data_IF_863329838003
#
_entry.id   IF_863329838003
#
_cell.length_a   1.000
_cell.length_b   1.000
_cell.length_c   1.000
_cell.angle_alpha   90.00
_cell.angle_beta   90.00
_cell.angle_gamma   90.00
#
_symmetry.space_group_name_H-M   'P 1'
#
loop_
_entity.id
_entity.type
_entity.pdbx_description
1 polymer ?
#
# COMPACT_ATOMS: atom_id res chain seq x y z
N UNK A 1 14.67 16.84 -26.08
CA UNK A 1 13.08 17.67 -26.77
C UNK A 1 12.56 16.41 -26.43
N UNK A 2 11.19 16.19 -25.52
CA UNK A 2 10.49 14.83 -25.79
C UNK A 2 9.28 14.81 -27.31
N UNK A 3 9.60 13.70 -27.35
CA UNK A 3 8.62 13.09 -29.19
C UNK A 3 7.34 12.46 -28.94
N UNK A 4 6.46 12.94 -29.50
CA UNK A 4 5.11 12.07 -29.49
C UNK A 4 4.91 10.66 -29.13
N UNK A 5 6.31 10.20 -29.56
CA UNK A 5 6.71 8.56 -29.60
C UNK A 5 7.25 8.34 -27.98
N UNK A 6 7.71 8.96 -27.57
CA UNK A 6 8.24 9.01 -26.21
C UNK A 6 7.34 9.30 -25.36
N UNK A 7 6.00 10.56 -25.34
CA UNK A 7 4.78 10.36 -24.88
C UNK A 7 4.11 9.41 -24.64
N UNK A 8 3.82 8.67 -25.94
CA UNK A 8 3.12 7.42 -26.48
C UNK A 8 3.81 6.18 -25.49
N UNK A 9 4.85 6.06 -25.79
CA UNK A 9 5.67 5.12 -25.27
C UNK A 9 5.69 5.33 -23.34
N UNK A 10 5.51 6.48 -23.12
CA UNK A 10 5.44 6.21 -21.62
C UNK A 10 4.18 6.07 -21.22
N UNK A 11 2.88 6.27 -21.88
CA UNK A 11 1.80 5.90 -21.38
C UNK A 11 1.34 4.73 -21.29
N UNK A 12 1.83 3.70 -22.43
CA UNK A 12 1.33 2.46 -22.89
C UNK A 12 1.95 1.64 -22.26
N UNK A 13 3.62 1.90 -21.68
CA UNK A 13 4.38 0.81 -21.32
C UNK A 13 4.77 1.14 -19.74
N UNK A 14 4.08 2.13 -18.81
CA UNK A 14 4.22 2.56 -17.78
C UNK A 14 2.87 3.27 -17.51
N UNK A 15 2.00 3.56 -17.78
CA UNK A 15 0.97 4.87 -16.73
C UNK A 15 -0.23 3.73 -16.87
N UNK A 16 -0.36 3.27 -17.88
CA UNK A 16 -1.69 2.22 -18.04
C UNK A 16 -1.52 0.77 -17.54
N UNK A 17 -0.46 0.82 -17.00
CA UNK A 17 -0.03 -0.97 -16.15
C UNK A 17 -0.23 -0.24 -14.63
N UNK A 18 0.52 0.36 -14.26
CA UNK A 18 0.67 0.53 -13.22
C UNK A 18 -1.15 1.43 -12.57
N UNK A 19 -1.72 2.32 -13.75
CA UNK A 19 -2.74 2.51 -13.23
C UNK A 19 -4.05 1.93 -12.98
N UNK A 20 -3.48 0.29 -14.04
CA UNK A 20 -4.72 -0.64 -14.06
C UNK A 20 -4.28 -1.75 -12.59
N UNK A 21 -3.43 -1.67 -12.02
CA UNK A 21 -2.71 -2.43 -10.81
C UNK A 21 -3.20 -1.53 -9.63
N UNK A 22 -2.97 -0.08 -9.93
CA UNK A 22 -4.00 0.44 -8.73
C UNK A 22 -5.18 0.87 -8.42
N UNK A 23 -5.48 0.61 -9.38
CA UNK A 23 -7.22 0.24 -9.46
C UNK A 23 -7.63 -1.08 -8.70
N UNK A 24 -6.66 -2.22 -9.25
CA UNK A 24 -7.37 -3.17 -8.38
C UNK A 24 -6.56 -3.46 -6.77
N UNK A 25 -6.01 -2.43 -6.43
CA UNK A 25 -5.30 -2.70 -4.99
C UNK A 25 -6.70 -1.03 -4.15
N UNK A 26 -6.65 -0.08 -5.29
CA UNK A 26 -8.41 0.85 -4.22
C UNK A 26 -9.45 0.19 -4.30
N UNK A 27 -9.80 -0.40 -5.34
CA UNK A 27 -10.78 -0.43 -5.89
C UNK A 27 -11.83 0.40 -6.38
N UNK A 28 -11.10 1.83 -6.37
CA UNK A 28 -11.85 3.02 -6.64
C UNK A 28 -10.85 3.65 -7.95
N UNK A 29 -11.33 4.74 -8.40
CA UNK A 29 -10.54 5.81 -9.09
C UNK A 29 -9.93 6.70 -8.36
N UNK A 30 -8.22 6.61 -8.16
CA UNK A 30 -7.85 7.93 -7.00
C UNK A 30 -8.46 9.16 -8.10
N UNK A 31 -8.55 10.31 -6.76
CA UNK A 31 -8.86 11.52 -7.74
C UNK A 31 -7.51 12.44 -7.86
N UNK A 32 -6.62 12.49 -7.18
CA UNK A 32 -5.35 12.89 -7.77
C UNK A 32 -4.99 12.60 -9.08
N UNK A 33 -4.84 10.95 -9.30
CA UNK A 33 -4.60 10.59 -10.95
C UNK A 33 -4.98 11.17 -11.57
N UNK A 34 -6.89 10.90 -11.76
CA UNK A 34 -7.86 11.41 -12.56
C UNK A 34 -7.25 12.85 -12.78
N UNK A 35 -6.84 14.08 -11.99
CA UNK A 35 -6.68 14.97 -11.83
C UNK A 35 -5.28 15.24 -12.69
N UNK A 36 -4.35 14.84 -12.77
CA UNK A 36 -3.39 14.54 -13.26
C UNK A 36 -3.92 14.32 -14.59
N UNK A 37 -4.38 12.72 -15.27
CA UNK A 37 -5.04 12.74 -16.51
C UNK A 37 -5.47 13.80 -17.35
N UNK A 38 -6.58 14.57 -16.36
CA UNK A 38 -7.24 16.00 -17.25
C UNK A 38 -6.14 17.24 -17.07
N UNK A 39 -5.10 17.14 -16.63
CA UNK A 39 -4.07 18.08 -16.98
C UNK A 39 -3.39 17.67 -18.06
N UNK A 40 -2.46 16.66 -18.26
CA UNK A 40 -2.52 15.98 -19.10
C UNK A 40 -3.49 15.53 -20.21
N UNK A 41 -4.45 15.78 -20.63
CA UNK A 41 -5.26 15.58 -21.42
C UNK A 41 -5.59 17.68 -22.13
N UNK A 42 -5.56 18.22 -21.31
CA UNK A 42 -5.77 19.26 -21.66
C UNK A 42 -4.39 19.94 -22.76
N UNK A 43 -3.30 19.70 -22.04
CA UNK A 43 -1.78 19.98 -22.30
C UNK A 43 -1.86 19.47 -24.12
N UNK A 44 -2.20 18.16 -24.21
CA UNK A 44 -1.76 17.46 -25.26
C UNK A 44 -2.92 17.86 -26.38
N UNK A 45 -3.99 17.99 -25.96
CA UNK A 45 -5.14 18.53 -27.02
C UNK A 45 -4.86 20.04 -27.37
N UNK A 46 -4.01 20.62 -26.34
CA UNK A 46 -3.16 21.93 -26.93
C UNK A 46 -2.22 21.53 -28.28
N UNK A 47 -1.19 20.87 -27.85
CA UNK A 47 -0.56 20.18 -28.72
C UNK A 47 -0.63 19.91 -30.14
N UNK A 48 -1.95 19.19 -29.95
CA UNK A 48 -2.26 18.68 -31.29
C UNK A 48 -2.99 19.61 -32.15
N UNK A 49 -3.29 21.10 -31.98
CA UNK A 49 -4.42 22.04 -32.62
C UNK A 49 -3.92 22.97 -32.72
N UNK A 50 -2.23 23.27 -32.01
CA UNK A 50 -1.31 24.76 -32.03
C UNK A 50 -1.08 24.72 -33.31
N UNK A 51 -0.58 25.86 -34.14
CA UNK A 51 0.52 25.43 -34.88
C UNK A 51 2.10 26.28 -34.80
N UNK A 52 2.06 27.23 -33.65
CA UNK A 52 3.50 27.81 -33.75
C UNK A 52 4.47 26.23 -32.49
N UNK A 53 4.92 25.91 -33.57
CA UNK A 53 5.95 24.81 -32.48
C UNK A 53 6.48 24.94 -31.20
N UNK A 54 6.78 25.91 -31.00
CA UNK A 54 7.53 26.24 -29.43
C UNK A 54 6.23 26.09 -28.24
N UNK A 55 5.25 26.43 -28.56
CA UNK A 55 4.03 26.49 -27.42
C UNK A 55 3.53 25.11 -27.37
N UNK A 56 3.40 23.99 -29.00
CA UNK A 56 3.64 23.17 -28.93
C UNK A 56 4.41 21.50 -28.40
N UNK A 57 5.98 22.13 -28.66
CA UNK A 57 6.59 21.60 -28.10
C UNK A 57 6.52 21.55 -26.08
N UNK A 58 6.24 22.73 -26.11
CA UNK A 58 6.00 23.38 -24.31
C UNK A 58 4.69 22.57 -23.92
N UNK A 59 3.72 22.41 -24.77
CA UNK A 59 2.27 21.44 -24.16
C UNK A 59 2.86 20.32 -23.94
N UNK A 60 3.67 19.72 -25.42
CA UNK A 60 4.12 18.47 -24.72
C UNK A 60 4.63 17.75 -24.02
N UNK A 61 5.26 18.59 -23.53
CA UNK A 61 6.69 18.37 -22.35
C UNK A 61 5.76 18.99 -21.12
N UNK A 62 4.45 19.52 -21.02
CA UNK A 62 3.83 19.49 -19.99
C UNK A 62 2.29 18.27 -19.66
N UNK A 63 2.18 17.76 -20.46
CA UNK A 63 1.61 16.31 -20.93
C UNK A 63 2.26 15.34 -20.50
N UNK A 64 3.66 15.21 -20.94
CA UNK A 64 4.47 14.13 -20.78
C UNK A 64 4.54 14.52 -19.11
N UNK A 65 4.77 15.61 -18.26
CA UNK A 65 5.43 15.70 -16.88
C UNK A 65 4.21 15.25 -16.20
N UNK A 66 2.74 15.41 -16.50
CA UNK A 66 1.64 14.93 -15.80
C UNK A 66 1.52 13.60 -15.86
N UNK A 67 1.95 13.04 -16.99
CA UNK A 67 1.44 11.43 -16.97
C UNK A 67 2.68 10.91 -16.06
N UNK A 68 3.95 11.37 -16.38
CA UNK A 68 4.98 10.50 -14.68
C UNK A 68 4.21 10.66 -14.15
N UNK A 69 3.99 12.24 -13.61
CA UNK A 69 3.08 12.22 -11.82
C UNK A 69 2.61 11.57 -11.58
N UNK A 70 1.27 11.45 -12.21
CA UNK A 70 0.02 10.05 -12.82
C UNK A 70 0.37 9.04 -12.11
N UNK A 71 1.95 8.57 -13.17
CA UNK A 71 2.61 7.02 -13.00
C UNK A 71 2.95 6.74 -11.47
N UNK A 72 3.78 8.03 -10.98
CA UNK A 72 4.40 7.82 -9.55
C UNK A 72 3.07 8.52 -8.41
N UNK A 73 1.91 8.51 -8.77
CA UNK A 73 1.19 8.94 -7.53
C UNK A 73 0.40 7.38 -7.67
N UNK A 74 0.21 6.78 -8.77
CA UNK A 74 -0.70 4.95 -8.68
C UNK A 74 0.34 4.39 -8.09
N UNK A 75 1.89 4.60 -8.38
CA UNK A 75 2.66 3.46 -7.46
C UNK A 75 2.97 3.60 -6.22
N UNK A 76 3.08 4.95 -5.69
CA UNK A 76 2.87 5.63 -4.36
C UNK A 76 1.28 4.89 -3.83
N UNK A 77 0.35 5.16 -4.06
CA UNK A 77 -0.84 4.48 -3.50
C UNK A 77 -0.78 2.87 -3.32
N UNK A 78 -0.11 2.18 -4.46
CA UNK A 78 0.22 0.60 -4.15
C UNK A 78 1.13 0.77 -3.04
N UNK A 79 1.94 1.19 -3.00
CA UNK A 79 3.10 0.96 -1.84
C UNK A 79 2.25 1.60 -0.48
N UNK A 80 1.97 2.18 -0.20
CA UNK A 80 0.75 2.52 0.57
C UNK A 80 -0.01 1.39 1.40
N UNK A 81 -0.67 0.79 0.29
CA UNK A 81 -1.61 -0.49 0.37
C UNK A 81 -0.93 -1.73 0.72
N UNK A 82 0.16 -1.90 0.23
CA UNK A 82 1.51 -2.76 0.34
C UNK A 82 1.39 -2.81 1.90
N UNK A 83 2.22 -1.11 1.88
CA UNK A 83 3.00 -1.08 3.71
C UNK A 83 2.24 -1.58 4.57
N UNK A 84 0.96 -0.94 4.78
CA UNK A 84 -0.35 -1.47 5.91
C UNK A 84 -0.53 -2.73 5.71
N UNK A 85 -0.49 -3.48 5.11
CA UNK A 85 -0.52 -5.10 5.11
C UNK A 85 0.91 -5.65 5.27
N UNK A 86 1.32 -5.30 5.12
CA UNK A 86 2.77 -6.06 5.42
C UNK A 86 3.36 -5.79 6.81
N UNK A 87 3.33 -4.18 6.95
CA UNK A 87 3.41 -3.74 8.59
C UNK A 87 2.35 -4.76 9.47
N UNK A 88 1.11 -4.86 8.97
CA UNK A 88 0.43 -5.99 9.99
C UNK A 88 0.82 -6.97 10.26
N UNK A 89 1.76 -7.95 9.15
CA UNK A 89 2.08 -9.30 9.04
C UNK A 89 3.88 -8.78 10.09
N UNK A 90 4.38 -8.13 9.65
CA UNK A 90 5.61 -7.90 10.07
C UNK A 90 5.59 -7.48 12.07
N UNK A 91 4.45 -6.95 12.56
CA UNK A 91 4.56 -6.66 13.46
C UNK A 91 3.70 -7.80 14.34
N UNK A 92 3.00 -8.61 14.17
CA UNK A 92 2.60 -9.80 14.34
C UNK A 92 3.55 -10.97 14.67
N UNK A 93 3.67 -11.18 16.05
CA UNK A 93 4.78 -12.64 15.66
C UNK A 93 3.71 -13.68 15.33
N UNK A 94 2.79 -13.88 15.86
CA UNK A 94 1.72 -14.81 15.34
C UNK A 94 1.49 -14.96 13.70
N UNK A 95 1.37 -13.98 13.38
CA UNK A 95 1.26 -13.61 11.61
C UNK A 95 1.97 -14.23 11.15
N UNK A 96 3.32 -13.92 11.35
CA UNK A 96 5.07 -14.07 10.94
C UNK A 96 4.87 -15.71 10.97
N UNK A 97 4.36 -16.43 12.41
CA UNK A 97 4.79 -17.39 12.37
C UNK A 97 4.30 -18.46 11.47
N UNK A 98 2.98 -17.90 11.76
CA UNK A 98 1.72 -18.61 11.36
C UNK A 98 1.19 -18.90 9.62
N UNK A 99 1.60 -17.58 9.34
CA UNK A 99 0.88 -17.10 8.15
C UNK A 99 1.57 -16.97 6.80
N UNK A 100 2.86 -17.47 7.29
CA UNK A 100 4.00 -16.90 5.81
C UNK A 100 4.50 -18.72 5.27
N UNK A 101 4.74 -18.51 4.84
CA UNK A 101 5.66 -19.96 3.57
C UNK A 101 7.04 -20.00 3.74
N UNK A 102 7.25 -18.82 4.19
CA UNK A 102 8.86 -18.70 4.89
C UNK A 102 9.31 -18.35 6.34
N UNK A 103 10.79 -19.35 6.79
CA UNK A 103 11.02 -19.07 7.93
C UNK A 103 10.61 -17.45 8.63
N UNK A 104 10.52 -16.99 10.04
CA UNK A 104 10.42 -16.17 10.28
C UNK A 104 11.24 -15.12 9.98
N UNK A 105 12.45 -15.40 10.21
CA UNK A 105 14.06 -14.71 9.97
C UNK A 105 13.64 -13.90 8.31
N UNK A 106 13.79 -15.03 7.64
CA UNK A 106 13.64 -14.87 6.10
C UNK A 106 12.51 -13.64 5.63
N UNK A 107 11.40 -13.72 6.44
CA UNK A 107 10.44 -12.99 6.45
C UNK A 107 10.64 -11.66 6.62
N UNK A 108 11.01 -11.26 7.80
CA UNK A 108 11.69 -10.45 8.45
C UNK A 108 12.88 -9.65 7.61
N UNK A 109 13.67 -9.96 6.84
CA UNK A 109 14.51 -10.02 6.54
C UNK A 109 14.09 -9.10 4.85
N UNK A 110 13.38 -9.79 4.59
CA UNK A 110 12.56 -9.88 3.14
C UNK A 110 11.62 -7.75 4.00
N UNK A 111 10.94 -8.06 4.36
CA UNK A 111 10.21 -6.87 4.91
C UNK A 111 11.14 -5.44 5.28
N UNK A 112 12.44 -6.03 6.11
CA UNK A 112 13.26 -4.50 6.49
C UNK A 112 13.85 -4.34 5.11
N UNK A 113 14.57 -5.35 4.18
CA UNK A 113 14.68 -5.15 2.41
C UNK A 113 13.43 -3.86 2.05
N UNK A 114 12.31 -4.03 2.34
CA UNK A 114 11.76 -3.50 1.52
C UNK A 114 11.12 -1.93 2.03
N UNK A 115 11.83 -1.96 3.07
CA UNK A 115 11.42 -0.37 4.27
C UNK A 115 12.16 0.25 3.95
N UNK A 116 13.47 -0.44 3.68
CA UNK A 116 14.61 0.23 2.68
C UNK A 116 14.66 0.84 1.12
N UNK A 117 13.96 0.03 0.60
CA UNK A 117 13.94 0.36 -0.73
C UNK A 117 12.91 1.44 -0.56
N UNK A 118 11.82 1.59 0.25
CA UNK A 118 10.52 2.69 0.39
C UNK A 118 11.81 3.70 0.66
N UNK A 119 12.75 3.85 1.19
CA UNK A 119 13.55 4.79 1.90
C UNK A 119 14.07 5.36 0.37
N UNK A 120 14.59 4.60 -0.12
CA UNK A 120 15.59 5.21 -1.38
C UNK A 120 14.68 5.42 -2.50
N UNK A 121 13.49 4.12 -2.98
CA UNK A 121 12.58 5.42 -3.92
C UNK A 121 12.28 6.52 -3.43
N UNK A 122 12.00 7.15 -2.10
CA UNK A 122 11.66 8.65 -2.10
C UNK A 122 12.52 8.99 -1.86
N UNK A 123 14.06 8.89 -1.56
CA UNK A 123 15.12 10.03 -2.31
C UNK A 123 15.19 9.92 -3.39
N UNK A 124 15.23 9.25 -4.32
CA UNK A 124 15.63 9.10 -5.75
C UNK A 124 14.28 10.12 -6.11
N UNK A 125 13.20 10.06 -6.21
CA UNK A 125 11.91 10.88 -6.35
C UNK A 125 12.40 12.79 -5.96
N UNK A 126 12.77 12.95 -4.95
CA UNK A 126 12.78 14.04 -4.49
C UNK A 126 14.46 14.72 -5.19
N UNK A 127 15.35 13.73 -5.32
CA UNK A 127 16.64 13.88 -6.38
C UNK A 127 16.40 14.37 -7.81
N UNK A 128 15.57 13.64 -8.45
CA UNK A 128 15.11 13.72 -9.73
C UNK A 128 13.77 14.77 -10.16
N UNK A 129 13.75 15.13 -9.29
CA UNK A 129 11.90 16.30 -9.40
C UNK A 129 12.91 17.12 -10.46
N UNK A 130 11.82 17.05 -12.09
CA UNK A 130 12.35 18.47 -13.00
C UNK A 130 13.67 17.81 -13.29
N UNK A 131 14.41 16.45 -13.31
CA UNK A 131 15.31 16.01 -14.21
C UNK A 131 15.63 14.82 -14.67
N UNK A 132 14.85 13.72 -14.26
CA UNK A 132 15.06 11.99 -14.17
C UNK A 132 14.08 11.59 -13.83
N UNK A 133 12.92 12.01 -14.34
CA UNK A 133 11.53 11.01 -13.36
C UNK A 133 11.23 9.66 -13.92
N UNK A 134 12.25 9.19 -14.99
CA UNK A 134 11.42 7.61 -15.04
C UNK A 134 12.27 6.99 -13.97
N UNK A 135 14.16 7.65 -13.77
CA UNK A 135 14.47 6.70 -12.78
C UNK A 135 13.94 6.69 -11.19
N UNK A 136 12.97 7.79 -10.74
CA UNK A 136 12.15 7.42 -10.13
C UNK A 136 10.76 6.85 -10.03
N UNK A 137 10.26 6.41 -11.08
CA UNK A 137 9.32 5.28 -11.48
C UNK A 137 10.13 3.91 -11.29
N UNK A 138 11.58 3.26 -12.17
CA UNK A 138 12.05 2.27 -11.44
C UNK A 138 12.07 2.35 -10.21
N UNK A 139 12.47 2.88 -9.31
CA UNK A 139 13.47 2.62 -7.86
C UNK A 139 11.83 2.19 -7.31
N UNK A 140 10.41 2.93 -7.59
CA UNK A 140 9.05 2.82 -7.31
C UNK A 140 8.90 1.33 -7.64
N UNK A 141 8.95 0.63 -8.95
CA UNK A 141 8.68 -0.48 -9.45
C UNK A 141 9.62 -1.30 -9.32
N UNK A 142 10.77 -1.21 -8.79
CA UNK A 142 11.76 -2.71 -7.60
C UNK A 142 11.37 -2.80 -6.22
N UNK A 143 10.48 -1.54 -5.46
CA UNK A 143 9.90 -1.37 -4.42
C UNK A 143 8.70 -1.88 -4.62
N UNK A 144 7.87 -1.98 -5.47
CA UNK A 144 6.38 -3.01 -6.16
C UNK A 144 6.49 -3.94 -5.55
N UNK A 145 7.75 -4.54 -6.69
CA UNK A 145 8.23 -5.79 -7.07
C UNK A 145 8.33 -6.64 -5.60
N UNK A 146 8.94 -5.93 -4.47
CA UNK A 146 9.43 -6.74 -3.44
C UNK A 146 8.44 -6.77 -2.36
N UNK A 147 7.45 -6.15 -2.60
CA UNK A 147 6.05 -5.71 -1.97
C UNK A 147 5.12 -6.91 -2.44
N UNK A 148 5.00 -7.23 -3.45
CA UNK A 148 4.25 -8.41 -4.33
C UNK A 148 4.87 -9.68 -3.50
N UNK A 149 6.22 -9.80 -3.76
CA UNK A 149 6.98 -10.96 -3.84
C UNK A 149 6.91 -11.38 -1.96
N UNK A 150 6.58 -10.20 -1.21
CA UNK A 150 6.18 -10.39 0.43
C UNK A 150 5.37 -11.00 0.57
N UNK A 151 3.82 -10.20 -0.32
CA UNK A 151 2.39 -10.73 0.06
C UNK A 151 2.07 -11.88 -0.34
N UNK A 152 2.83 -12.34 -1.79
CA UNK A 152 2.69 -13.70 -2.58
C UNK A 152 3.12 -14.61 -1.43
N UNK A 153 4.27 -14.38 -0.55
CA UNK A 153 4.54 -15.34 0.57
C UNK A 153 3.92 -16.03 1.74
N UNK A 154 2.43 -14.99 1.51
CA UNK A 154 1.49 -15.43 2.78
C UNK A 154 0.53 -16.03 2.33
N UNK A 155 0.32 -16.74 3.17
CA UNK A 155 -0.83 -17.85 3.11
C UNK A 155 -1.91 -17.29 3.70
N UNK A 156 -3.02 -17.02 2.59
CA UNK A 156 -4.14 -16.28 2.94
C UNK A 156 -5.19 -17.53 3.63
N UNK A 157 -5.13 -18.65 3.05
CA UNK A 157 -6.30 -19.68 3.80
C UNK A 157 -5.20 -19.70 5.57
N UNK A 158 -4.30 -19.93 5.88
CA UNK A 158 -3.64 -19.67 7.07
C UNK A 158 -4.15 -18.23 7.89
N UNK A 159 -4.03 -17.48 7.31
CA UNK A 159 -4.11 -16.03 7.88
C UNK A 159 -6.09 -16.49 8.45
N UNK A 160 -6.37 -16.41 7.35
CA UNK A 160 -7.88 -16.72 7.22
C UNK A 160 -8.15 -17.47 9.16
N UNK A 161 -7.82 -18.92 8.67
CA UNK A 161 -7.88 -20.09 10.17
C UNK A 161 -7.70 -18.75 10.99
N UNK A 162 -6.23 -18.81 11.42
CA UNK A 162 -5.65 -18.26 12.74
C UNK A 162 -6.69 -16.73 13.30
N UNK A 163 -7.06 -15.80 12.28
CA UNK A 163 -7.97 -15.04 12.66
C UNK A 163 -9.25 -15.39 13.14
N UNK A 164 -9.89 -16.42 12.69
CA UNK A 164 -11.20 -17.08 13.10
C UNK A 164 -10.69 -18.30 14.56
N UNK A 165 -9.74 -19.09 14.40
CA UNK A 165 -9.15 -19.16 15.91
C UNK A 165 -8.90 -18.33 17.21
N UNK A 166 -8.10 -17.08 16.29
CA UNK A 166 -7.91 -16.18 17.65
C UNK A 166 -9.20 -15.79 18.32
N UNK A 167 -9.99 -15.12 17.32
CA UNK A 167 -11.35 -14.19 17.32
C UNK A 167 -11.94 -15.54 18.43
N UNK A 168 -12.15 -17.03 17.71
CA UNK A 168 -12.76 -18.05 19.01
C UNK A 168 -12.09 -18.11 20.39
N UNK A 169 -11.00 -17.76 20.52
CA UNK A 169 -10.08 -17.91 21.81
C UNK A 169 -10.44 -16.62 22.66
N UNK A 170 -10.83 -15.41 22.01
CA UNK A 170 -10.79 -14.51 22.60
C UNK A 170 -12.23 -13.94 23.34
N UNK A 171 -12.92 -14.75 22.78
CA UNK A 171 -14.44 -14.97 23.03
C UNK A 171 -14.76 -15.78 24.16
N UNK A 172 -13.55 -16.91 24.15
CA UNK A 172 -13.52 -18.04 25.49
C UNK A 172 -13.47 -17.41 26.50
N UNK A 173 -12.20 -16.57 26.31
CA UNK A 173 -11.28 -15.79 27.15
C UNK A 173 -12.11 -14.90 28.34
N UNK A 174 -12.84 -14.34 27.74
CA UNK A 174 -13.94 -13.26 28.02
C UNK A 174 -15.37 -13.79 28.92
N UNK A 175 -15.90 -14.85 28.34
CA UNK A 175 -16.65 -15.61 28.75
C UNK A 175 -16.15 -16.37 30.37
N UNK A 176 -14.71 -17.11 30.41
CA UNK A 176 -14.28 -17.53 31.68
C UNK A 176 -14.34 -16.48 32.51
N UNK A 177 -13.76 -14.95 32.23
CA UNK A 177 -13.13 -14.17 33.20
C UNK A 177 -14.69 -13.60 33.81
N UNK A 178 -16.11 -13.82 32.28
CA UNK A 178 -16.80 -13.58 32.90
C UNK A 178 -17.43 -13.83 34.05
N UNK A 179 -17.38 -15.48 33.93
CA UNK A 179 -17.90 -16.42 34.89
C UNK A 179 -16.95 -16.11 36.17
N UNK A 180 -15.36 -16.07 36.33
CA UNK A 180 -14.67 -15.64 37.72
C UNK A 180 -15.04 -14.64 38.39
N UNK A 181 -15.30 -13.19 37.53
CA UNK A 181 -15.80 -12.21 37.88
C UNK A 181 -17.86 -12.62 38.50
N UNK A 182 -18.12 -13.23 38.11
CA UNK A 182 -19.81 -13.39 38.46
C UNK A 182 -19.44 -14.46 40.17
N UNK A 183 -18.96 -15.84 40.04
CA UNK A 183 -18.45 -16.52 41.21
C UNK A 183 -17.93 -15.55 41.90
N UNK A 184 -16.93 -14.40 41.83
CA UNK A 184 -16.43 -14.13 42.73
C UNK A 184 -17.18 -13.12 43.69
N UNK A 185 -18.15 -11.92 42.59
CA UNK A 185 -19.56 -11.49 43.31
C UNK A 185 -20.19 -11.72 44.05
N UNK A 186 -20.27 -13.41 43.79
CA UNK A 186 -21.50 -13.89 44.67
C UNK A 186 -20.79 -14.42 45.84
N UNK A 187 -19.64 -14.74 45.57
CA UNK A 187 -18.72 -15.34 47.12
C UNK A 187 -18.67 -13.64 48.06
N UNK A 188 -18.33 -12.53 47.35
CA UNK A 188 -18.26 -11.72 48.18
C UNK A 188 -19.32 -10.76 48.96
N UNK A 189 -20.73 -11.33 47.69
CA UNK A 189 -21.74 -11.08 48.49
C UNK A 189 -22.36 -11.76 49.86
N UNK A 190 -21.72 -13.29 49.74
CA UNK A 190 -22.57 -13.94 50.92
C UNK A 190 -21.19 -13.76 52.49
N UNK A 191 -19.80 -13.40 52.17
CA UNK A 191 -18.91 -12.78 53.04
C UNK A 191 -19.60 -11.65 53.40
N UNK A 192 -19.99 -10.90 53.06
CA UNK A 192 -20.65 -9.21 53.27
C UNK A 192 -22.00 -9.77 53.94
N UNK A 193 -22.75 -10.41 53.53
CA UNK A 193 -24.12 -11.06 54.75
C UNK A 193 -23.92 -11.42 55.94
N UNK A 194 -22.38 -12.44 55.87
CA UNK A 194 -21.94 -12.86 57.18
C UNK A 194 -21.33 -12.26 57.79
N UNK A 195 -21.24 -10.83 57.60
CA UNK A 195 -19.98 -9.65 58.07
C UNK A 195 -20.82 -8.57 58.83
N UNK A 196 -21.97 -8.18 57.78
CA UNK A 196 -23.00 -7.21 58.18
C UNK A 196 -24.34 -7.78 58.24
N UNK A 197 -24.71 -9.18 58.62
CA UNK A 197 -26.14 -9.63 58.91
C UNK A 197 -26.05 -9.41 60.23
N UNK A 198 -27.38 -9.38 60.85
CA UNK A 198 -27.95 -8.84 62.58
C UNK A 198 -27.04 -10.17 63.05
#
# INVERSE_FOLDING_TARGET
>A
MISAEDYNYLINNYFLIVYADCLAYLGQKPVEVLIEMESAFMHFSIYSNEKNEEIRAENLQKAYNHIVRATLDCQKLIWLQMHELIEGIYKDPNLRKFCTNSTEQSFLAECNEFFELAKIARRDEINNIGKKPLKSIESYYHLLEKGHSILNSVDCDKKEQFNRYSKFLGIKKNIVELIISFAGGLISGVILMIILGP
#
